data_IF_016370626148
#
_entry.id   IF_016370626148
#
_cell.length_a   1.000
_cell.length_b   1.000
_cell.length_c   1.000
_cell.angle_alpha   90.00
_cell.angle_beta   90.00
_cell.angle_gamma   90.00
#
_symmetry.space_group_name_H-M   'P 1'
#
loop_
_entity.id
_entity.type
_entity.pdbx_description
1 polymer ?
#
# COMPACT_ATOMS: atom_id res chain seq x y z
N UNK A 1 89.90 9.16 17.22
CA UNK A 1 89.31 9.58 18.51
C UNK A 1 88.59 10.95 17.94
N UNK A 2 87.32 11.19 17.99
CA UNK A 2 87.04 12.73 18.73
C UNK A 2 87.04 13.40 17.57
N UNK A 3 86.17 14.70 17.17
CA UNK A 3 85.20 15.31 18.08
C UNK A 3 84.95 16.64 17.23
N UNK A 4 83.67 17.24 16.90
CA UNK A 4 83.60 18.60 16.78
C UNK A 4 83.61 19.72 15.46
N UNK A 5 82.37 19.79 15.18
CA UNK A 5 82.10 21.21 14.26
C UNK A 5 83.27 22.31 13.48
N UNK A 6 82.49 23.24 13.01
CA UNK A 6 82.71 24.36 12.80
C UNK A 6 81.57 25.03 11.86
N UNK A 7 81.07 26.15 12.27
CA UNK A 7 79.67 26.88 12.66
C UNK A 7 79.62 27.45 11.18
N UNK A 8 77.90 27.51 10.81
CA UNK A 8 77.28 28.62 10.06
C UNK A 8 78.09 29.19 8.64
N UNK A 9 76.66 29.49 7.75
CA UNK A 9 76.69 30.64 6.18
C UNK A 9 74.94 31.47 7.31
N UNK A 10 74.99 32.93 6.66
CA UNK A 10 73.69 33.39 6.87
C UNK A 10 72.51 33.69 5.96
N UNK A 11 71.85 34.37 6.46
CA UNK A 11 70.28 34.52 6.06
C UNK A 11 70.02 35.11 4.48
N UNK A 12 69.12 34.22 4.61
CA UNK A 12 68.27 34.95 2.87
C UNK A 12 67.45 35.96 3.40
N UNK A 13 66.54 36.63 2.43
CA UNK A 13 65.85 37.91 2.29
C UNK A 13 65.14 37.38 1.18
N UNK A 14 63.37 38.34 1.37
CA UNK A 14 62.64 37.27 0.85
C UNK A 14 62.02 37.84 -0.87
N UNK A 15 61.00 37.66 -1.26
CA UNK A 15 60.43 37.64 -1.96
C UNK A 15 59.20 38.14 -2.38
N UNK A 16 58.69 39.00 -2.68
CA UNK A 16 57.29 39.58 -2.73
C UNK A 16 56.12 38.97 -3.37
N UNK A 17 55.24 39.07 -2.69
CA UNK A 17 53.80 38.61 -3.96
C UNK A 17 53.61 38.62 -4.96
N UNK A 18 52.96 37.89 -5.22
CA UNK A 18 52.45 37.68 -6.75
C UNK A 18 51.01 36.60 -6.98
N UNK A 19 49.82 37.33 -6.96
CA UNK A 19 48.72 36.73 -6.91
C UNK A 19 48.17 35.68 -7.89
N UNK A 20 48.03 34.70 -7.81
CA UNK A 20 47.52 33.41 -8.93
C UNK A 20 46.15 34.14 -8.94
N UNK A 21 45.88 33.78 -10.47
CA UNK A 21 44.58 34.50 -11.24
C UNK A 21 43.56 33.31 -10.78
N UNK A 22 42.49 34.02 -10.31
CA UNK A 22 41.67 32.83 -9.99
C UNK A 22 40.50 32.25 -11.87
N UNK A 23 41.06 30.75 -11.29
CA UNK A 23 40.36 30.04 -12.39
C UNK A 23 38.77 30.06 -12.05
N UNK A 24 37.77 31.05 -12.64
CA UNK A 24 36.71 31.11 -12.93
C UNK A 24 35.80 29.56 -13.16
N UNK A 25 35.30 29.17 -12.18
CA UNK A 25 34.47 28.02 -12.69
C UNK A 25 33.22 28.08 -13.65
N UNK A 26 33.15 27.42 -14.70
CA UNK A 26 32.23 27.40 -15.32
C UNK A 26 30.89 27.03 -14.46
N UNK A 27 29.77 28.47 -14.82
CA UNK A 27 28.33 28.34 -14.87
C UNK A 27 27.78 27.47 -14.97
N UNK A 28 27.22 26.87 -13.29
CA UNK A 28 26.32 25.49 -13.66
C UNK A 28 24.69 26.32 -13.83
N UNK A 29 24.61 26.13 -14.99
CA UNK A 29 23.17 26.16 -15.72
C UNK A 29 22.20 26.14 -14.43
N UNK A 30 21.79 27.46 -13.58
CA UNK A 30 20.61 27.29 -13.17
C UNK A 30 19.53 26.57 -14.09
N UNK A 31 18.40 25.82 -13.46
CA UNK A 31 17.52 25.55 -14.31
C UNK A 31 16.38 26.47 -14.20
N UNK A 32 15.62 26.27 -14.66
CA UNK A 32 14.11 27.34 -14.37
C UNK A 32 13.95 27.26 -12.64
N UNK A 33 14.41 28.21 -12.27
CA UNK A 33 13.84 28.42 -10.80
C UNK A 33 12.38 28.17 -10.52
N UNK A 34 12.04 26.78 -10.06
CA UNK A 34 10.77 26.42 -9.68
C UNK A 34 10.47 27.64 -8.69
N UNK A 35 8.98 28.86 -9.06
CA UNK A 35 8.85 29.35 -8.55
C UNK A 35 8.48 29.30 -7.08
N UNK A 36 8.54 30.55 -6.20
CA UNK A 36 8.70 30.42 -4.69
C UNK A 36 7.15 29.37 -4.22
N UNK A 37 5.31 29.85 -5.06
CA UNK A 37 4.89 28.83 -4.98
C UNK A 37 4.97 27.31 -5.13
N UNK A 38 5.85 27.15 -6.13
CA UNK A 38 5.90 25.91 -6.43
C UNK A 38 7.07 24.81 -5.16
N UNK A 39 8.09 25.64 -4.67
CA UNK A 39 8.08 25.63 -3.81
C UNK A 39 8.17 25.34 -2.42
N UNK A 40 7.16 26.40 -2.09
CA UNK A 40 5.77 26.35 -0.71
C UNK A 40 5.16 25.15 -1.41
N UNK A 41 4.60 24.44 -2.11
CA UNK A 41 3.57 23.93 -2.53
C UNK A 41 4.47 22.21 -2.07
N UNK A 42 5.64 21.96 -2.75
CA UNK A 42 6.59 20.78 -2.52
C UNK A 42 7.02 20.90 -0.80
N UNK A 43 7.70 22.17 -0.13
CA UNK A 43 7.66 21.83 1.07
C UNK A 43 5.96 21.34 1.87
N UNK A 44 5.09 21.64 1.39
CA UNK A 44 3.59 20.89 2.17
C UNK A 44 3.53 19.91 2.12
N UNK A 45 3.62 19.31 0.57
CA UNK A 45 3.56 17.89 0.16
C UNK A 45 4.35 17.11 1.06
N UNK A 46 5.55 17.48 1.28
CA UNK A 46 6.72 16.83 2.06
C UNK A 46 6.25 16.45 3.40
N UNK A 47 5.81 17.64 4.24
CA UNK A 47 5.16 18.07 5.52
C UNK A 47 4.27 16.67 5.57
N UNK A 48 3.17 16.97 4.71
CA UNK A 48 2.19 16.38 5.06
C UNK A 48 2.44 14.35 4.60
N UNK A 49 2.95 13.78 3.06
CA UNK A 49 3.66 12.71 3.05
C UNK A 49 4.28 12.63 4.90
N UNK A 50 5.02 13.22 5.36
CA UNK A 50 5.82 12.72 6.48
C UNK A 50 5.24 12.50 7.80
N UNK A 51 4.44 13.81 8.02
CA UNK A 51 3.68 13.65 9.03
C UNK A 51 2.43 13.10 8.80
N UNK A 52 1.16 13.55 8.10
CA UNK A 52 0.26 12.04 7.47
C UNK A 52 0.04 10.62 8.10
N UNK A 53 0.92 10.00 8.25
CA UNK A 53 1.19 8.94 9.02
C UNK A 53 1.10 8.84 10.31
N UNK A 54 1.92 9.52 10.74
CA UNK A 54 1.74 9.96 12.05
C UNK A 54 0.68 10.86 12.78
N UNK A 55 0.30 11.57 12.34
CA UNK A 55 -1.45 12.11 12.68
C UNK A 55 -2.53 10.79 12.55
N UNK A 56 -2.62 10.67 11.38
CA UNK A 56 -3.69 9.32 11.77
C UNK A 56 -3.55 7.97 12.28
N UNK A 57 -2.07 7.57 12.53
CA UNK A 57 -1.51 6.49 13.74
C UNK A 57 -2.17 7.29 15.15
N UNK A 58 -1.67 8.27 15.44
CA UNK A 58 -2.06 8.68 16.56
C UNK A 58 -3.78 9.05 17.00
N UNK A 59 -4.45 9.49 15.72
CA UNK A 59 -5.59 9.83 15.65
C UNK A 59 -6.63 8.62 15.64
N UNK A 60 -5.89 7.42 15.33
CA UNK A 60 -6.49 6.39 15.06
C UNK A 60 -6.27 5.54 16.90
N UNK A 61 -5.59 5.41 17.46
CA UNK A 61 -5.27 4.80 18.49
C UNK A 61 -5.90 6.13 19.48
N UNK A 62 -5.70 7.03 19.82
CA UNK A 62 -6.40 7.84 20.57
C UNK A 62 -8.07 7.54 20.49
N UNK A 63 -8.19 7.66 19.26
CA UNK A 63 -10.53 7.37 19.11
C UNK A 63 -10.73 6.00 19.37
N UNK A 64 -9.22 4.86 19.42
CA UNK A 64 -9.73 3.36 19.80
C UNK A 64 -9.72 3.35 20.84
N UNK A 65 -8.84 4.01 21.98
CA UNK A 65 -8.73 3.90 23.28
C UNK A 65 -9.88 4.44 23.60
N UNK A 66 -10.93 6.04 23.29
CA UNK A 66 -11.13 6.42 23.70
C UNK A 66 -12.59 5.41 23.56
N UNK A 67 -12.87 5.58 22.34
CA UNK A 67 -14.03 4.29 22.24
C UNK A 67 -14.16 2.95 22.89
N UNK A 68 -13.61 2.38 23.40
CA UNK A 68 -13.28 0.78 24.05
C UNK A 68 -13.68 1.79 25.91
N UNK A 69 -13.05 2.95 26.34
CA UNK A 69 -13.00 3.40 27.79
C UNK A 69 -14.45 3.54 27.36
N UNK A 70 -15.63 4.57 26.54
CA UNK A 70 -16.57 4.67 26.67
C UNK A 70 -17.39 3.70 26.62
N UNK A 71 -17.20 2.62 25.87
CA UNK A 71 -18.31 1.42 26.20
C UNK A 71 -17.81 0.30 27.18
N UNK A 72 -16.52 0.24 27.86
CA UNK A 72 -16.45 0.09 29.26
C UNK A 72 -17.17 0.71 30.56
N UNK A 73 -17.03 2.21 30.67
CA UNK A 73 -17.70 3.20 31.31
C UNK A 73 -18.55 2.53 32.16
N UNK A 74 -19.58 2.38 31.35
CA UNK A 74 -21.00 1.96 31.95
C UNK A 74 -21.14 0.82 33.12
N UNK A 75 -20.28 -0.35 32.39
CA UNK A 75 -19.77 -1.22 33.59
C UNK A 75 -19.22 -1.31 34.62
N UNK A 76 -17.93 0.20 34.72
CA UNK A 76 -17.87 0.11 35.65
C UNK A 76 -18.56 0.98 37.05
N UNK A 77 -18.32 0.44 38.02
CA UNK A 77 -19.03 1.04 39.20
C UNK A 77 -18.34 2.23 39.48
N UNK A 78 -18.88 3.41 39.91
CA UNK A 78 -18.39 4.56 40.35
C UNK A 78 -17.08 4.77 41.19
N UNK A 79 -17.57 3.89 42.09
CA UNK A 79 -16.48 3.70 42.91
C UNK A 79 -15.03 3.23 42.61
N UNK A 80 -14.92 2.46 41.41
CA UNK A 80 -13.58 1.86 40.65
C UNK A 80 -12.89 2.59 39.19
N UNK A 81 -14.47 3.85 39.33
CA UNK A 81 -13.31 5.28 38.39
C UNK A 81 -12.44 5.75 38.66
N UNK A 82 -11.43 6.22 37.75
CA UNK A 82 -10.17 7.06 38.25
C UNK A 82 -10.58 8.11 38.53
N UNK A 83 -11.33 8.41 37.82
CA UNK A 83 -12.41 10.17 37.65
C UNK A 83 -12.98 10.45 38.94
N UNK A 84 -13.09 9.53 40.30
CA UNK A 84 -13.36 9.77 41.55
C UNK A 84 -12.36 10.41 42.24
N UNK A 85 -10.88 9.79 42.00
CA UNK A 85 -9.87 10.17 42.80
C UNK A 85 -8.34 11.04 42.01
N UNK A 86 -8.97 11.28 40.90
CA UNK A 86 -7.87 12.08 39.80
C UNK A 86 -9.19 12.65 39.19
N UNK A 87 -8.52 14.67 39.17
CA UNK A 87 -9.39 16.10 38.67
C UNK A 87 -9.08 15.55 37.20
N UNK A 88 -8.25 14.62 36.38
CA UNK A 88 -8.00 14.19 34.96
C UNK A 88 -8.19 12.81 34.62
N UNK A 89 -8.99 12.37 33.89
CA UNK A 89 -9.57 11.37 32.66
C UNK A 89 -7.69 10.44 32.53
N UNK A 90 -7.51 9.38 33.13
CA UNK A 90 -6.67 8.65 32.34
C UNK A 90 -7.36 8.12 31.03
N UNK A 91 -6.79 7.94 29.68
CA UNK A 91 -7.25 7.35 28.81
C UNK A 91 -6.95 6.30 29.08
N UNK A 92 -7.78 4.86 28.28
CA UNK A 92 -7.12 3.45 28.44
C UNK A 92 -7.08 2.47 29.91
N UNK A 93 -7.61 3.23 30.72
CA UNK A 93 -8.04 2.12 31.96
C UNK A 93 -9.42 1.68 31.49
N UNK A 94 -10.39 1.31 30.75
CA UNK A 94 -11.51 0.84 29.85
C UNK A 94 -10.45 -0.38 29.80
N UNK A 95 -9.83 -0.20 28.74
CA UNK A 95 -8.77 -1.32 27.80
C UNK A 95 -8.37 -2.06 29.07
N UNK A 96 -7.53 -1.52 30.03
CA UNK A 96 -6.83 -2.83 30.96
C UNK A 96 -8.22 -3.61 31.99
N UNK A 97 -9.44 -3.01 31.90
CA UNK A 97 -10.29 -3.39 32.73
C UNK A 97 -10.97 -4.47 31.59
N UNK A 98 -11.26 -4.15 30.62
CA UNK A 98 -11.81 -4.89 29.30
C UNK A 98 -11.06 -6.29 29.10
N UNK A 99 -9.52 -6.07 28.87
CA UNK A 99 -8.55 -7.00 29.23
C UNK A 99 -8.28 -7.61 30.37
N UNK A 100 -8.20 -7.54 31.38
CA UNK A 100 -8.17 -8.13 32.75
C UNK A 100 -9.57 -8.95 32.54
N UNK A 101 -10.81 -8.05 32.29
CA UNK A 101 -12.38 -9.08 32.54
C UNK A 101 -12.55 -10.28 31.38
N UNK A 102 -12.06 -10.08 30.01
CA UNK A 102 -11.50 -10.95 28.75
C UNK A 102 -10.61 -12.37 29.60
N UNK A 103 -9.40 -11.76 29.88
CA UNK A 103 -8.87 -13.08 30.73
C UNK A 103 -9.55 -13.82 31.67
N UNK A 104 -10.38 -13.47 32.50
CA UNK A 104 -11.00 -14.10 33.53
C UNK A 104 -11.86 -14.40 33.43
N UNK A 105 -12.78 -13.94 31.93
CA UNK A 105 -13.52 -14.54 31.62
C UNK A 105 -13.03 -16.20 30.73
N UNK A 106 -11.56 -16.27 29.86
CA UNK A 106 -11.46 -17.45 29.20
C UNK A 106 -10.70 -18.14 30.29
N UNK A 107 -10.34 -17.83 31.79
CA UNK A 107 -10.40 -18.59 32.42
C UNK A 107 -10.90 -19.50 33.19
N UNK A 108 -12.43 -18.69 33.85
CA UNK A 108 -13.35 -19.19 33.80
C UNK A 108 -13.84 -20.60 32.53
N UNK A 109 -13.61 -20.19 32.01
CA UNK A 109 -14.35 -20.95 30.92
C UNK A 109 -13.54 -22.42 30.30
N UNK A 110 -12.11 -21.84 30.62
CA UNK A 110 -11.07 -23.14 30.41
C UNK A 110 -11.50 -24.17 31.55
N UNK A 111 -12.43 -23.98 32.94
CA UNK A 111 -12.71 -24.94 34.04
C UNK A 111 -14.56 -25.77 33.67
N UNK A 112 -14.16 -26.67 34.30
CA UNK A 112 -15.64 -27.75 33.58
C UNK A 112 -16.94 -26.53 34.10
N UNK A 113 -16.70 -26.22 35.43
CA UNK A 113 -18.05 -25.32 35.61
C UNK A 113 -17.98 -23.89 35.02
N UNK A 114 -17.36 -23.06 34.19
CA UNK A 114 -17.54 -22.39 33.53
C UNK A 114 -17.70 -22.63 32.40
N UNK A 115 -17.68 -23.63 31.40
CA UNK A 115 -17.53 -24.38 30.37
C UNK A 115 -19.46 -24.60 30.63
N UNK A 116 -19.70 -25.60 31.57
CA UNK A 116 -21.22 -26.36 32.34
C UNK A 116 -22.34 -24.60 32.34
N UNK A 117 -21.58 -23.28 32.46
CA UNK A 117 -22.21 -22.09 32.72
C UNK A 117 -22.74 -21.77 31.35
N UNK A 118 -21.23 -21.24 30.54
CA UNK A 118 -21.56 -20.76 29.22
C UNK A 118 -22.84 -21.66 28.16
N UNK A 119 -22.35 -23.01 28.48
CA UNK A 119 -23.38 -24.30 27.51
C UNK A 119 -24.75 -23.88 27.88
N UNK A 120 -25.35 -23.21 29.37
CA UNK A 120 -26.41 -23.34 29.55
C UNK A 120 -27.04 -22.45 29.15
N UNK A 121 -26.02 -21.21 29.29
CA UNK A 121 -26.45 -19.53 28.08
C UNK A 121 -26.71 -20.03 27.23
N UNK A 122 -25.63 -20.70 26.54
CA UNK A 122 -26.45 -20.68 24.96
C UNK A 122 -27.56 -21.19 24.90
N UNK A 123 -27.62 -22.63 25.80
CA UNK A 123 -29.10 -22.97 25.43
C UNK A 123 -30.10 -22.67 25.59
N UNK A 124 -29.80 -21.28 26.44
CA UNK A 124 -31.03 -20.30 26.79
C UNK A 124 -31.17 -19.43 25.37
N UNK A 125 -30.15 -18.96 25.05
CA UNK A 125 -30.48 -18.63 23.73
C UNK A 125 -31.42 -19.34 22.59
N UNK A 126 -30.75 -20.33 22.52
CA UNK A 126 -30.95 -21.28 21.16
C UNK A 126 -32.94 -21.66 21.12
N UNK A 127 -33.85 -21.19 22.38
CA UNK A 127 -34.14 -21.05 22.25
C UNK A 127 -35.80 -20.08 21.84
N UNK A 128 -34.66 -18.87 21.52
CA UNK A 128 -35.60 -17.94 21.08
C UNK A 128 -34.77 -18.07 19.61
N UNK A 129 -36.10 -18.02 18.79
CA UNK A 129 -35.75 -18.37 17.39
C UNK A 129 -35.24 -17.33 16.75
N UNK A 130 -35.18 -15.92 16.77
CA UNK A 130 -34.71 -14.92 15.97
C UNK A 130 -32.94 -14.96 16.68
N UNK A 131 -32.71 -14.77 18.00
CA UNK A 131 -31.87 -14.71 18.78
C UNK A 131 -30.70 -15.55 18.64
N UNK A 132 -30.93 -17.02 18.05
CA UNK A 132 -30.32 -18.52 18.07
C UNK A 132 -29.41 -18.18 16.99
N UNK A 133 -30.21 -17.69 15.48
CA UNK A 133 -29.43 -17.68 14.23
C UNK A 133 -28.27 -16.65 14.24
N UNK A 134 -28.51 -15.40 14.82
CA UNK A 134 -27.78 -14.22 14.74
C UNK A 134 -26.41 -15.48 15.86
N UNK A 135 -26.81 -15.38 16.96
CA UNK A 135 -25.81 -15.89 18.03
C UNK A 135 -25.06 -16.89 17.80
N UNK A 136 -25.38 -18.08 16.36
CA UNK A 136 -24.61 -18.77 16.32
C UNK A 136 -24.14 -18.76 14.51
N UNK A 137 -24.64 -17.90 14.11
CA UNK A 137 -23.83 -17.13 13.05
C UNK A 137 -22.26 -16.27 13.72
N UNK A 138 -22.53 -15.55 14.43
CA UNK A 138 -21.68 -14.86 15.19
C UNK A 138 -20.52 -15.93 15.69
N UNK A 139 -20.73 -16.69 16.06
CA UNK A 139 -20.05 -17.96 17.11
C UNK A 139 -18.71 -18.12 15.77
N UNK A 140 -19.80 -18.81 15.48
CA UNK A 140 -19.48 -19.60 14.26
C UNK A 140 -18.12 -18.59 13.22
N UNK A 141 -18.34 -17.41 13.27
CA UNK A 141 -17.61 -16.31 12.26
C UNK A 141 -16.11 -16.55 13.28
N UNK A 142 -16.56 -15.91 14.38
CA UNK A 142 -15.63 -16.11 15.92
C UNK A 142 -14.80 -17.28 15.88
N UNK A 143 -15.73 -18.40 15.71
CA UNK A 143 -14.44 -20.06 16.04
C UNK A 143 -13.91 -19.73 14.73
N UNK A 144 -14.43 -19.55 13.35
CA UNK A 144 -13.25 -19.78 12.29
C UNK A 144 -12.41 -19.07 12.34
N UNK A 145 -12.49 -18.24 12.98
CA UNK A 145 -11.17 -16.71 12.11
C UNK A 145 -10.37 -17.09 13.47
N UNK A 146 -10.55 -17.58 14.95
CA UNK A 146 -9.68 -17.82 15.76
C UNK A 146 -9.31 -18.95 16.14
N UNK A 147 -9.79 -20.04 15.83
CA UNK A 147 -9.22 -21.62 15.20
C UNK A 147 -8.13 -21.59 14.66
N UNK A 148 -7.26 -22.26 15.78
CA UNK A 148 -5.73 -22.94 15.38
C UNK A 148 -5.82 -22.93 14.07
N UNK A 149 -6.89 -23.49 12.78
CA UNK A 149 -6.69 -23.81 11.96
C UNK A 149 -6.79 -22.33 10.83
N UNK A 150 -7.34 -21.20 11.24
CA UNK A 150 -7.46 -20.66 10.89
C UNK A 150 -7.09 -19.06 10.72
N UNK A 151 -5.77 -19.72 9.78
CA UNK A 151 -5.11 -18.84 9.05
C UNK A 151 -5.89 -19.03 7.59
N UNK A 152 -7.20 -18.40 7.09
CA UNK A 152 -8.16 -18.78 6.07
C UNK A 152 -7.43 -18.77 5.15
N UNK A 153 -6.04 -17.80 4.62
CA UNK A 153 -5.08 -17.67 3.63
C UNK A 153 -3.89 -18.09 4.26
N UNK A 154 -3.03 -18.98 4.20
CA UNK A 154 -2.27 -19.56 4.88
C UNK A 154 -0.97 -19.37 3.64
N UNK A 155 -1.48 -19.06 2.44
CA UNK A 155 0.01 -19.50 1.47
C UNK A 155 -0.52 -18.43 0.47
N UNK A 156 0.63 -18.06 -0.58
CA UNK A 156 0.06 -17.36 -1.86
C UNK A 156 0.41 -18.02 -2.94
N UNK A 157 0.05 -18.28 -4.05
CA UNK A 157 0.34 -18.92 -5.26
C UNK A 157 0.32 -18.05 -6.15
N UNK A 158 0.85 -18.56 -7.63
CA UNK A 158 0.85 -18.15 -8.84
C UNK A 158 -0.77 -19.12 -9.60
N UNK A 159 -1.43 -18.84 -10.66
CA UNK A 159 -1.94 -19.47 -11.40
C UNK A 159 -2.13 -18.66 -12.85
N UNK A 160 -2.06 -19.51 -13.95
CA UNK A 160 -2.53 -19.04 -15.42
C UNK A 160 -4.02 -18.17 -15.37
N UNK A 161 -3.81 -17.42 -15.34
CA UNK A 161 -5.36 -16.60 -15.61
C UNK A 161 -4.78 -14.88 -16.12
N UNK A 162 -5.78 -14.50 -17.14
CA UNK A 162 -6.93 -14.80 -17.58
C UNK A 162 -6.55 -16.15 -19.10
N UNK A 163 -5.08 -16.04 -19.75
CA UNK A 163 -4.97 -17.03 -20.44
C UNK A 163 -3.25 -17.91 -20.52
N UNK A 164 -2.97 -18.70 -21.40
CA UNK A 164 -1.81 -19.42 -20.83
C UNK A 164 -0.63 -18.11 -20.89
N UNK A 165 0.54 -18.31 -20.02
CA UNK A 165 1.06 -17.64 -20.23
C UNK A 165 0.93 -16.31 -19.53
N UNK A 166 0.18 -16.05 -19.22
CA UNK A 166 -0.17 -14.87 -18.34
C UNK A 166 -0.25 -15.56 -16.84
N UNK A 167 -0.14 -15.36 -15.47
CA UNK A 167 0.16 -15.38 -14.64
C UNK A 167 -0.67 -14.23 -13.27
N UNK A 168 -1.35 -14.54 -12.64
CA UNK A 168 -2.11 -14.17 -12.00
C UNK A 168 -1.63 -14.65 -9.99
N UNK A 169 -1.94 -13.37 -9.11
CA UNK A 169 -1.80 -14.03 -7.41
C UNK A 169 -2.63 -13.97 -7.33
N UNK A 170 -2.68 -15.52 -6.64
CA UNK A 170 -3.97 -15.73 -5.66
C UNK A 170 -3.81 -16.15 -4.14
N UNK A 171 -4.74 -15.72 -3.39
CA UNK A 171 -4.44 -16.22 -1.68
C UNK A 171 -4.76 -17.77 -1.63
N UNK A 172 -4.52 -18.65 -1.26
CA UNK A 172 -5.04 -20.01 -1.02
C UNK A 172 -5.99 -20.40 0.77
N UNK A 173 -6.87 -20.77 0.35
CA UNK A 173 -7.79 -21.25 1.64
C UNK A 173 -7.57 -22.87 2.09
N UNK A 174 -8.74 -23.08 2.77
CA UNK A 174 -9.05 -24.27 3.15
C UNK A 174 -9.56 -25.20 1.98
N UNK A 175 -9.18 -26.44 1.75
CA UNK A 175 -10.26 -27.28 0.88
C UNK A 175 -11.33 -27.38 0.60
N UNK A 176 -11.98 -27.62 -0.67
CA UNK A 176 -12.88 -27.64 -0.57
C UNK A 176 -13.73 -28.64 0.63
N UNK A 177 -14.82 -28.22 0.88
CA UNK A 177 -15.68 -29.37 1.69
C UNK A 177 -16.15 -30.79 1.12
N UNK A 178 -16.53 -31.64 1.90
CA UNK A 178 -17.07 -32.81 0.95
C UNK A 178 -17.75 -32.81 -0.18
N UNK A 179 -18.94 -31.74 0.21
CA UNK A 179 -20.05 -31.53 -0.69
C UNK A 179 -19.97 -30.93 -1.80
N UNK A 180 -18.57 -30.00 -1.90
CA UNK A 180 -18.12 -29.46 -3.47
C UNK A 180 -17.26 -30.15 -4.04
N UNK A 181 -16.30 -31.20 -3.28
CA UNK A 181 -14.86 -31.65 -3.67
C UNK A 181 -15.69 -33.21 -4.01
N UNK A 182 -16.69 -33.89 -3.69
CA UNK A 182 -17.60 -35.02 -4.19
C UNK A 182 -17.58 -34.55 -6.01
N UNK A 183 -18.44 -32.99 -6.13
CA UNK A 183 -18.39 -32.51 -7.44
C UNK A 183 -17.71 -32.13 -8.65
N UNK A 184 -16.26 -32.02 -7.96
CA UNK A 184 -15.59 -31.80 -8.48
C UNK A 184 -14.86 -32.65 -9.29
N UNK A 185 -13.97 -32.45 -10.18
CA UNK A 185 -12.97 -33.58 -11.12
C UNK A 185 -12.38 -34.81 -10.15
N UNK A 186 -11.42 -35.76 -10.57
CA UNK A 186 -11.02 -36.55 -9.59
C UNK A 186 -9.48 -35.94 -9.45
N UNK A 187 -9.44 -34.64 -8.71
CA UNK A 187 -7.94 -34.30 -8.70
C UNK A 187 -8.38 -33.51 -7.43
N UNK A 188 -7.39 -33.62 -6.66
CA UNK A 188 -7.03 -32.83 -5.51
C UNK A 188 -6.88 -31.02 -5.88
N UNK A 189 -8.25 -30.28 -5.55
CA UNK A 189 -8.30 -29.24 -5.76
C UNK A 189 -8.07 -27.80 -4.49
N UNK A 190 -8.23 -27.41 -4.35
CA UNK A 190 -7.48 -25.88 -3.63
C UNK A 190 -8.45 -24.50 -4.02
N UNK A 191 -9.06 -24.33 -2.74
CA UNK A 191 -9.31 -22.98 -3.10
C UNK A 191 -8.49 -22.01 -2.99
N UNK A 192 -9.07 -20.68 -4.22
CA UNK A 192 -8.24 -19.95 -3.97
C UNK A 192 -9.34 -18.47 -4.33
N UNK A 193 -8.31 -17.28 -3.97
CA UNK A 193 -8.95 -16.47 -4.00
C UNK A 193 -8.14 -15.33 -4.78
N UNK A 194 -8.35 -14.73 -5.69
CA UNK A 194 -7.81 -14.07 -6.83
C UNK A 194 -8.58 -12.82 -6.67
N UNK A 195 -7.51 -11.98 -5.95
CA UNK A 195 -7.86 -9.94 -5.69
C UNK A 195 -7.97 -8.90 -7.35
N UNK A 196 -8.87 -8.62 -6.60
CA UNK A 196 -8.70 -7.17 -8.15
C UNK A 196 -7.28 -6.12 -7.44
N UNK A 197 -6.69 -5.62 -8.63
CA UNK A 197 -5.85 -5.18 -7.95
C UNK A 197 -6.48 -3.17 -8.52
N UNK A 198 -6.66 -2.16 -7.55
CA UNK A 198 -5.50 -1.90 -5.96
C UNK A 198 -6.61 -2.86 -4.89
N UNK A 199 -7.46 -2.78 -5.02
CA UNK A 199 -8.58 -3.21 -4.15
C UNK A 199 -8.34 -4.56 -3.74
N UNK A 200 -7.89 -5.22 -2.54
CA UNK A 200 -7.76 -6.93 -3.00
C UNK A 200 -8.94 -6.87 -1.66
N UNK A 201 -10.20 -6.29 -1.43
CA UNK A 201 -11.49 -6.80 -1.17
C UNK A 201 -12.24 -7.26 -2.31
N UNK A 202 -11.92 -7.04 -3.27
CA UNK A 202 -12.54 -7.23 -4.38
C UNK A 202 -11.64 -8.63 -5.06
N UNK A 203 -12.30 -9.42 -5.64
CA UNK A 203 -11.79 -10.73 -6.40
C UNK A 203 -12.75 -11.68 -7.19
N UNK A 204 -11.91 -12.59 -7.46
CA UNK A 204 -13.03 -14.12 -8.04
C UNK A 204 -12.34 -15.07 -7.11
N UNK A 205 -13.36 -16.28 -6.55
CA UNK A 205 -13.35 -17.35 -5.66
C UNK A 205 -13.90 -18.35 -6.85
N UNK A 206 -12.67 -19.17 -6.87
CA UNK A 206 -12.66 -20.49 -7.79
C UNK A 206 -12.17 -21.42 -7.04
N UNK A 207 -12.49 -22.90 -7.37
CA UNK A 207 -11.28 -24.22 -7.50
C UNK A 207 -10.56 -24.62 -8.28
N UNK A 208 -8.90 -24.86 -8.18
CA UNK A 208 -8.21 -25.16 -9.35
C UNK A 208 -7.57 -26.26 -8.65
N UNK A 209 -7.37 -27.11 -9.97
CA UNK A 209 -6.43 -28.03 -9.61
C UNK A 209 -4.79 -28.27 -8.85
N UNK A 210 -4.43 -28.71 -7.85
CA UNK A 210 -3.19 -28.09 -7.06
C UNK A 210 -2.33 -28.40 -8.11
N UNK A 211 -2.28 -29.22 -8.90
CA UNK A 211 -1.16 -29.42 -10.46
C UNK A 211 -1.16 -28.35 -10.77
N UNK A 212 -1.94 -27.22 -11.28
CA UNK A 212 -1.98 -25.99 -11.90
C UNK A 212 -1.67 -24.85 -10.96
N UNK A 213 -1.31 -24.93 -9.96
CA UNK A 213 -0.73 -23.76 -8.40
C UNK A 213 0.62 -24.22 -8.64
N UNK A 214 1.69 -22.71 -8.76
CA UNK A 214 2.78 -22.50 -8.40
C UNK A 214 2.51 -21.79 -6.68
N UNK A 215 3.03 -22.82 -5.76
CA UNK A 215 3.18 -21.84 -4.38
C UNK A 215 4.38 -20.64 -4.10
N UNK A 216 3.79 -19.65 -3.84
CA UNK A 216 5.48 -19.02 -3.56
C UNK A 216 5.81 -18.62 -2.06
N UNK A 217 6.91 -18.60 -1.55
CA UNK A 217 7.76 -18.29 -0.47
C UNK A 217 7.39 -17.09 0.28
N UNK A 218 6.42 -16.55 0.03
CA UNK A 218 6.48 -15.21 0.90
C UNK A 218 5.23 -15.18 1.69
N UNK A 219 4.81 -13.71 2.35
CA UNK A 219 4.22 -13.72 3.71
C UNK A 219 2.60 -13.36 2.12
N UNK A 220 1.62 -13.36 2.98
CA UNK A 220 0.11 -13.27 2.40
C UNK A 220 0.16 -11.53 2.68
N UNK A 221 0.78 -10.96 3.58
CA UNK A 221 0.85 -9.38 3.85
C UNK A 221 1.47 -8.71 2.23
N UNK A 222 3.11 -9.51 2.32
CA UNK A 222 3.72 -9.13 1.14
C UNK A 222 2.94 -8.63 0.05
N UNK A 223 2.51 -10.21 -0.67
CA UNK A 223 2.02 -10.37 -1.36
C UNK A 223 0.43 -9.04 -1.28
N UNK A 224 -0.36 -9.38 -0.48
CA UNK A 224 -1.37 -7.92 -0.28
C UNK A 224 -0.64 -6.71 -0.85
N UNK A 225 0.43 -6.25 -0.39
CA UNK A 225 1.21 -5.14 -0.73
C UNK A 225 1.44 -4.73 -2.13
N UNK A 226 1.85 -6.26 -2.68
CA UNK A 226 2.02 -5.89 -4.00
C UNK A 226 0.59 -5.82 -5.28
N UNK A 227 -0.79 -6.31 -4.55
CA UNK A 227 -1.65 -6.28 -5.34
C UNK A 227 -2.00 -4.77 -5.24
N UNK A 228 -2.04 -4.25 -4.10
CA UNK A 228 -2.45 -2.84 -3.73
C UNK A 228 -1.84 -1.98 -4.18
N UNK A 229 -0.16 -2.11 -4.72
CA UNK A 229 0.35 -1.02 -5.03
C UNK A 229 0.81 -1.27 -6.69
N UNK A 230 -0.16 -2.10 -7.11
CA UNK A 230 -0.28 -2.78 -8.57
C UNK A 230 0.93 -3.09 -9.11
N UNK A 231 1.81 -4.06 -8.73
CA UNK A 231 2.81 -4.11 -8.57
C UNK A 231 4.16 -3.61 -9.03
N UNK A 232 3.75 -1.79 -8.08
CA UNK A 232 5.18 -1.36 -8.05
C UNK A 232 5.86 -1.81 -6.80
N UNK A 233 5.46 -2.32 -5.55
CA UNK A 233 5.80 -2.59 -4.18
C UNK A 233 6.37 -3.94 -4.57
N UNK A 234 7.86 -4.31 -5.06
CA UNK A 234 8.03 -5.95 -4.73
C UNK A 234 8.29 -6.39 -3.42
N UNK A 235 8.00 -7.89 -3.36
CA UNK A 235 7.90 -8.00 -2.07
C UNK A 235 9.90 -8.23 -1.97
N UNK A 236 10.51 -8.60 -1.33
CA UNK A 236 12.09 -8.46 -1.22
C UNK A 236 12.70 -8.13 -2.05
N UNK A 237 12.16 -7.10 -3.25
CA UNK A 237 12.79 -6.64 -4.34
C UNK A 237 13.63 -5.25 -3.77
N UNK A 238 13.69 -4.49 -2.91
CA UNK A 238 13.93 -3.17 -2.48
C UNK A 238 15.36 -2.89 -3.72
N UNK A 239 16.48 -3.52 -3.74
CA UNK A 239 17.27 -3.08 -4.74
C UNK A 239 17.15 -3.24 -6.19
N UNK A 240 16.33 -3.59 -6.92
CA UNK A 240 16.20 -3.29 -8.02
C UNK A 240 14.95 -2.21 -8.38
N UNK A 241 14.13 -1.93 -7.80
CA UNK A 241 13.28 -0.10 -7.39
C UNK A 241 14.19 0.83 -7.65
N UNK A 242 15.30 0.52 -6.48
CA UNK A 242 16.39 1.76 -6.35
C UNK A 242 16.95 2.20 -7.82
N UNK A 243 17.39 0.53 -8.14
CA UNK A 243 18.16 0.96 -9.62
C UNK A 243 17.53 1.15 -10.79
N UNK A 244 16.19 0.53 -10.56
CA UNK A 244 15.05 1.32 -11.91
C UNK A 244 14.98 2.73 -11.63
N UNK A 245 14.47 3.48 -10.47
CA UNK A 245 14.88 4.34 -10.21
C UNK A 245 15.88 5.53 -10.23
N UNK A 246 17.28 4.63 -10.26
CA UNK A 246 18.37 5.29 -10.97
C UNK A 246 18.48 6.00 -12.30
N UNK A 247 18.28 4.30 -13.01
CA UNK A 247 17.90 4.62 -14.44
C UNK A 247 17.35 5.42 -14.90
N UNK A 248 15.94 5.63 -14.58
CA UNK A 248 15.16 6.28 -15.03
C UNK A 248 15.42 7.73 -14.49
N UNK A 249 16.21 8.39 -13.56
CA UNK A 249 16.76 9.76 -13.37
C UNK A 249 17.79 9.66 -14.12
N UNK A 250 19.22 8.98 -14.57
CA UNK A 250 20.46 9.10 -15.09
C UNK A 250 19.92 9.42 -17.16
N UNK A 251 18.19 8.70 -17.27
CA UNK A 251 18.01 9.01 -18.68
C UNK A 251 17.16 10.01 -19.07
N UNK A 252 16.51 10.43 -17.73
CA UNK A 252 15.92 12.37 -17.99
C UNK A 252 17.33 12.97 -18.17
N UNK A 253 18.42 12.83 -16.98
CA UNK A 253 19.28 13.93 -16.99
C UNK A 253 20.09 14.26 -18.45
N UNK A 254 20.16 12.72 -19.32
CA UNK A 254 20.62 12.80 -20.70
C UNK A 254 19.61 13.25 -21.43
N UNK A 255 18.52 13.16 -21.47
CA UNK A 255 17.81 13.71 -22.30
C UNK A 255 17.37 15.31 -22.57
N UNK A 256 17.62 15.84 -21.23
CA UNK A 256 17.47 17.27 -20.96
C UNK A 256 19.21 17.92 -21.25
N UNK A 257 19.99 16.99 -21.18
CA UNK A 257 21.28 17.43 -21.67
C UNK A 257 21.33 17.34 -23.37
N UNK A 258 20.58 16.67 -23.93
CA UNK A 258 20.57 16.51 -25.39
C UNK A 258 20.17 17.53 -26.14
N UNK A 259 18.30 17.94 -25.40
CA UNK A 259 17.86 19.31 -26.13
C UNK A 259 18.69 20.47 -25.07
N UNK A 260 19.32 20.44 -24.47
CA UNK A 260 19.75 22.48 -24.29
C UNK A 260 21.40 22.21 -25.34
N UNK A 261 21.68 21.05 -26.08
CA UNK A 261 22.59 21.41 -27.21
C UNK A 261 22.20 21.55 -28.21
N UNK A 262 21.30 22.07 -29.14
CA UNK A 262 20.86 22.70 -30.47
C UNK A 262 21.63 23.97 -30.76
N UNK A 263 22.48 24.17 -31.15
CA UNK A 263 22.84 25.40 -31.51
C UNK A 263 21.57 26.19 -32.04
N UNK A 264 22.02 27.73 -32.36
CA UNK A 264 20.79 28.77 -32.36
C UNK A 264 21.40 28.75 -33.51
N UNK A 265 19.97 28.44 -34.94
CA UNK A 265 19.91 28.83 -36.43
C UNK A 265 20.20 30.25 -36.40
N UNK A 266 21.48 30.37 -37.20
CA UNK A 266 22.00 31.66 -37.55
C UNK A 266 20.60 32.93 -37.95
N UNK A 267 20.99 33.88 -38.34
CA UNK A 267 19.86 35.10 -38.78
C UNK A 267 20.55 35.14 -39.90
N UNK A 268 19.90 34.80 -41.10
CA UNK A 268 19.58 35.50 -42.32
C UNK A 268 18.56 35.75 -43.01
N UNK A 269 18.40 36.92 -43.58
CA UNK A 269 17.18 37.49 -44.21
C UNK A 269 17.36 37.47 -45.60
N UNK A 270 16.06 36.37 -46.17
CA UNK A 270 15.47 36.92 -47.37
C UNK A 270 14.11 36.40 -47.08
N UNK A 271 12.89 37.32 -47.42
CA UNK A 271 12.18 38.30 -48.38
C UNK A 271 12.09 37.69 -49.45
N UNK A 272 10.90 36.72 -49.41
CA UNK A 272 9.72 36.92 -50.80
C UNK A 272 8.71 36.10 -49.76
N UNK A 273 7.90 37.15 -50.49
CA UNK A 273 6.47 36.71 -51.25
C UNK A 273 5.35 36.10 -50.70
N UNK A 274 4.08 36.87 -50.17
CA UNK A 274 2.83 36.80 -50.54
C UNK A 274 1.97 35.71 -51.08
N UNK A 275 0.68 36.18 -51.31
CA UNK A 275 -0.61 35.09 -51.37
C UNK A 275 -0.76 34.15 -50.59
N UNK A 276 -2.02 34.09 -50.09
CA UNK A 276 -3.41 34.53 -50.06
C UNK A 276 -4.43 33.63 -49.21
N UNK A 277 -4.97 33.97 -48.48
CA UNK A 277 -6.41 34.74 -47.99
C UNK A 277 -7.48 33.62 -48.58
N UNK A 278 -8.19 32.95 -47.04
CA UNK A 278 -9.68 32.46 -47.28
C UNK A 278 -9.73 31.24 -46.57
N UNK A 279 -10.17 31.58 -44.86
CA UNK A 279 -11.64 31.86 -44.58
C UNK A 279 -12.61 31.05 -45.34
N UNK A 280 -13.03 29.84 -43.87
CA UNK A 280 -14.27 30.02 -42.45
C UNK A 280 -14.94 29.33 -42.82
N UNK A 281 -15.53 28.31 -41.79
CA UNK A 281 -17.13 28.01 -41.75
C UNK A 281 -17.82 27.70 -42.86
N UNK A 282 -18.47 26.39 -42.84
CA UNK A 282 -20.06 26.51 -42.05
C UNK A 282 -20.59 24.73 -42.36
N UNK A 283 -20.88 23.92 -40.65
CA UNK A 283 -21.65 23.93 -40.90
C UNK A 283 -22.95 23.88 -41.07
N UNK A 284 -24.38 23.28 -41.78
CA UNK A 284 -24.92 22.39 -40.62
C UNK A 284 -25.89 21.03 -41.18
N UNK A 285 -25.76 20.31 -40.13
CA UNK A 285 -26.85 19.58 -39.95
C UNK A 285 -28.22 19.17 -41.12
N UNK A 286 -28.16 17.79 -40.96
CA UNK A 286 -30.04 17.04 -40.68
C UNK A 286 -29.91 15.53 -41.52
N UNK A 287 -30.48 15.07 -40.52
CA UNK A 287 -31.13 13.26 -41.08
C UNK A 287 -31.42 12.74 -42.47
N UNK A 288 -31.24 11.71 -42.32
CA UNK A 288 -31.96 10.63 -42.73
C UNK A 288 -31.99 9.27 -42.56
N UNK A 289 -32.69 8.65 -42.44
CA UNK A 289 -33.20 6.88 -41.84
C UNK A 289 -33.38 6.00 -43.05
N UNK A 290 -33.26 4.88 -42.51
CA UNK A 290 -34.03 3.87 -43.31
C UNK A 290 -33.41 3.00 -44.63
N UNK A 291 -33.23 1.88 -44.17
CA UNK A 291 -33.54 0.27 -44.69
C UNK A 291 -33.02 -0.60 -44.73
N UNK A 292 -33.42 -2.33 -43.96
CA UNK A 292 -34.22 -3.09 -43.99
C UNK A 292 -34.08 -3.96 -43.66
N UNK A 293 -34.61 -4.68 -43.03
CA UNK A 293 -34.73 -6.37 -42.32
C UNK A 293 -34.73 -7.60 -43.59
N UNK A 294 -33.64 -8.58 -43.12
CA UNK A 294 -33.90 -9.78 -43.80
C UNK A 294 -34.42 -10.68 -43.18
N UNK A 295 -35.51 -11.62 -43.52
CA UNK A 295 -36.13 -12.62 -42.49
C UNK A 295 -36.59 -13.83 -43.64
N UNK A 296 -35.73 -14.84 -43.85
CA UNK A 296 -36.24 -16.05 -44.26
C UNK A 296 -35.70 -17.21 -44.03
N UNK A 297 -36.77 -18.14 -43.98
CA UNK A 297 -37.30 -19.63 -43.19
C UNK A 297 -37.77 -20.52 -44.26
N UNK A 298 -37.42 -21.27 -43.62
CA UNK A 298 -37.99 -22.67 -44.29
C UNK A 298 -37.09 -23.99 -44.93
N UNK A 299 -37.20 -25.16 -45.02
CA UNK A 299 -38.19 -25.97 -44.42
C UNK A 299 -37.94 -26.62 -42.95
#
# INVERSE_FOLDING_TARGET
MTVSDPPKPPAAPAKASAKPAATEKPPVPSGPGLGAGAKLRNYFLTGLVVAGPLAITLWLTWSFVTWVDALVRPFIPLQYRPETYLPWTIPGTGLIIAFVALTTLGFLTANLVGRTLVEFGERLLDRMPLVRSLYKGLKQVFETLFSETGSSFRKVGLIEFPSPGMWSLVFLSAPPGQQVADRLPPEEHVSCFMPCTPNPTTGFFFYVPKSRLIELDMTVEAAAKLVMSAGMIQPNGGDTQKKLAALAATAQAAQIAQQGSAPPAGSDKAADGREGAANRADEPSVALAESGPARASAP
#
